data_IF_762232940490
#
_entry.id   IF_762232940490
#
_cell.length_a   1.000
_cell.length_b   1.000
_cell.length_c   1.000
_cell.angle_alpha   90.00
_cell.angle_beta   90.00
_cell.angle_gamma   90.00
#
_symmetry.space_group_name_H-M   'P 1'
#
loop_
_entity.id
_entity.type
_entity.pdbx_description
1 polymer ?
#
# COMPACT_ATOMS: atom_id res chain seq x y z
N UNK A 1 0.91 -15.21 -0.68
CA UNK A 1 1.63 -13.99 -0.46
C UNK A 1 2.56 -13.48 -1.15
N UNK A 2 2.90 -11.99 -1.29
CA UNK A 2 3.46 -10.83 -2.39
C UNK A 2 4.22 -10.28 -1.70
N UNK A 3 4.22 -10.02 -0.60
CA UNK A 3 5.04 -8.99 0.66
C UNK A 3 5.56 -9.36 1.84
N UNK A 4 6.33 -8.83 2.55
CA UNK A 4 6.29 -9.43 3.77
C UNK A 4 7.35 -7.91 4.56
N UNK A 5 6.76 -7.57 6.10
CA UNK A 5 7.18 -7.21 6.98
C UNK A 5 7.17 -7.23 8.25
N UNK A 6 8.17 -6.52 8.89
CA UNK A 6 8.00 -6.43 10.60
C UNK A 6 7.19 -4.89 10.81
N UNK A 7 6.56 -5.26 11.32
CA UNK A 7 5.51 -3.79 12.05
C UNK A 7 5.66 -3.42 13.77
N UNK A 8 6.07 -2.83 13.99
CA UNK A 8 6.57 -3.07 15.24
C UNK A 8 6.24 -1.05 15.96
N UNK A 9 5.21 -0.60 15.03
CA UNK A 9 4.42 0.69 15.44
C UNK A 9 3.56 0.63 16.37
N UNK A 10 3.14 -0.56 16.97
CA UNK A 10 2.13 -0.15 18.50
C UNK A 10 3.57 -0.63 19.62
N UNK A 11 4.64 -0.91 19.20
CA UNK A 11 5.60 -1.32 20.85
C UNK A 11 5.62 -3.22 20.82
N UNK A 12 4.44 -3.74 19.90
CA UNK A 12 4.55 -5.03 19.84
C UNK A 12 4.98 -5.59 18.65
N UNK A 13 6.02 -6.15 18.09
CA UNK A 13 6.52 -6.69 16.83
C UNK A 13 5.68 -7.55 15.88
N UNK A 14 4.61 -7.51 14.92
CA UNK A 14 4.23 -8.49 14.63
C UNK A 14 4.77 -8.06 12.37
N UNK A 15 4.25 -9.85 12.06
CA UNK A 15 4.20 -9.90 10.33
C UNK A 15 3.35 -9.36 9.62
N UNK A 16 3.51 -8.33 8.92
CA UNK A 16 2.38 -8.08 7.50
C UNK A 16 2.51 -8.76 6.94
N UNK A 17 1.84 -9.39 5.86
CA UNK A 17 2.01 -10.52 4.87
C UNK A 17 0.92 -9.78 3.83
N UNK A 18 1.32 -9.56 2.70
CA UNK A 18 0.40 -8.79 1.59
C UNK A 18 -0.21 -10.45 0.88
N UNK A 19 -1.68 -10.25 1.01
CA UNK A 19 -2.32 -11.02 0.52
C UNK A 19 -2.63 -10.56 -1.01
N UNK A 20 -1.79 -10.37 -2.12
CA UNK A 20 -2.19 -9.19 -2.87
C UNK A 20 -3.67 -9.85 -3.84
N UNK A 21 -3.79 -11.48 -3.47
CA UNK A 21 -4.95 -11.71 -4.60
C UNK A 21 -6.53 -11.43 -3.57
N UNK A 22 -6.16 -11.32 -2.27
CA UNK A 22 -7.27 -11.28 -2.11
C UNK A 22 -7.49 -9.78 -1.08
N UNK A 23 -6.73 -8.76 -1.98
CA UNK A 23 -6.91 -7.26 -1.55
C UNK A 23 -6.80 -7.08 -0.04
N UNK A 24 -5.59 -7.81 0.45
CA UNK A 24 -5.90 -7.20 1.84
C UNK A 24 -4.66 -7.44 2.36
N UNK A 25 -3.68 -6.79 3.81
CA UNK A 25 -2.36 -7.66 4.82
C UNK A 25 -3.37 -8.60 5.50
N UNK A 26 -2.38 -9.42 5.48
CA UNK A 26 -2.74 -9.89 7.00
C UNK A 26 -1.66 -9.95 8.35
N UNK A 27 -2.07 -9.71 9.46
CA UNK A 27 -1.27 -9.47 10.30
C UNK A 27 -1.25 -10.78 11.00
N UNK A 28 0.24 -11.23 11.69
CA UNK A 28 0.67 -12.63 12.34
C UNK A 28 1.69 -11.98 13.31
N UNK A 29 1.56 -12.89 14.57
CA UNK A 29 2.01 -12.81 16.01
C UNK A 29 3.90 -13.42 15.07
N UNK A 30 4.64 -13.27 15.87
CA UNK A 30 5.71 -13.35 15.89
C UNK A 30 6.06 -14.78 15.73
N UNK A 31 4.99 -15.84 16.59
CA UNK A 31 4.86 -17.04 16.39
C UNK A 31 4.19 -17.79 15.22
N UNK A 32 3.49 -17.01 14.27
CA UNK A 32 3.05 -17.47 13.46
C UNK A 32 1.27 -17.40 13.23
N UNK A 33 0.85 -16.93 14.72
CA UNK A 33 -0.34 -17.14 14.76
C UNK A 33 -1.48 -15.80 14.08
N UNK A 34 -2.05 -16.01 13.41
CA UNK A 34 -3.14 -15.17 12.86
C UNK A 34 -3.93 -14.13 13.37
N UNK A 35 -3.39 -12.81 13.67
CA UNK A 35 -4.50 -11.74 14.79
C UNK A 35 -5.66 -10.95 13.64
N UNK A 36 -5.44 -10.48 12.58
CA UNK A 36 -6.29 -9.74 11.88
C UNK A 36 -6.01 -9.86 10.38
N UNK A 37 -6.64 -8.85 9.67
CA UNK A 37 -6.33 -8.70 8.74
C UNK A 37 -6.95 -7.20 8.32
N UNK A 38 -6.06 -6.33 7.34
CA UNK A 38 -6.45 -4.84 7.05
C UNK A 38 -6.97 -5.44 5.67
N UNK A 39 -8.49 -5.32 5.08
CA UNK A 39 -8.85 -5.16 3.63
C UNK A 39 -8.94 -3.74 3.12
N UNK A 40 -8.17 -4.03 2.10
CA UNK A 40 -8.07 -2.69 0.82
C UNK A 40 -8.85 -3.47 -0.33
N UNK A 41 -10.25 -3.29 -0.43
CA UNK A 41 -11.13 -3.45 -1.16
C UNK A 41 -10.93 -2.94 -2.67
N UNK A 42 -10.61 -3.43 -4.00
CA UNK A 42 -10.15 -3.12 -4.87
C UNK A 42 -8.52 -2.76 -5.20
N UNK A 43 -8.11 -2.67 -4.20
CA UNK A 43 -6.03 -2.55 -4.07
C UNK A 43 -5.42 -4.07 -4.45
N UNK A 44 -5.13 -4.71 -5.38
CA UNK A 44 -3.98 -5.94 -5.19
C UNK A 44 -2.39 -4.98 -4.83
N UNK A 45 -2.43 -5.40 -3.71
CA UNK A 45 -1.10 -4.61 -2.87
C UNK A 45 -0.28 -5.72 -3.27
N UNK A 46 1.13 -4.58 -2.97
CA UNK A 46 2.60 -5.51 -2.90
C UNK A 46 3.11 -5.16 -1.56
N UNK A 47 4.57 -5.47 -1.51
CA UNK A 47 5.20 -5.42 -0.31
C UNK A 47 4.58 -4.33 0.95
N UNK A 48 4.14 -4.04 2.17
CA UNK A 48 4.04 -3.60 2.89
C UNK A 48 5.12 -2.96 3.57
N UNK A 49 5.83 -1.31 3.68
CA UNK A 49 6.60 -0.73 4.06
C UNK A 49 6.62 0.17 5.02
N UNK A 50 7.27 -0.45 6.21
CA UNK A 50 6.37 0.62 7.71
C UNK A 50 7.86 1.25 7.80
N UNK A 51 7.29 2.88 7.51
CA UNK A 51 8.11 4.29 7.77
C UNK A 51 7.12 4.68 8.89
N UNK A 52 8.04 5.71 10.00
CA UNK A 52 7.52 5.85 11.19
C UNK A 52 6.09 5.27 11.65
N UNK A 53 5.04 6.11 11.63
CA UNK A 53 3.83 5.90 11.95
C UNK A 53 3.08 4.99 11.08
N UNK A 54 3.29 5.14 9.59
CA UNK A 54 2.69 4.58 8.61
C UNK A 54 3.12 3.45 7.94
N UNK A 55 2.16 2.82 6.88
CA UNK A 55 2.29 1.85 5.55
C UNK A 55 2.12 2.45 4.83
N UNK A 56 3.37 2.07 3.45
CA UNK A 56 3.05 2.64 2.52
C UNK A 56 3.31 1.45 1.58
N UNK A 57 2.73 1.57 0.66
CA UNK A 57 2.82 0.00 -0.39
C UNK A 57 2.30 0.26 -1.63
N UNK A 58 2.77 -0.23 -2.65
CA UNK A 58 3.03 -0.30 -3.81
C UNK A 58 1.30 -1.23 -4.00
N UNK A 59 0.62 -0.86 -5.31
CA UNK A 59 -0.58 -0.83 -5.49
C UNK A 59 -0.14 -1.53 -7.16
N UNK A 60 -0.43 -2.92 -7.24
CA UNK A 60 0.14 -3.30 -8.82
C UNK A 60 -0.92 -2.99 -9.70
N UNK A 61 -2.34 -3.40 -9.27
CA UNK A 61 -3.62 -3.73 -10.07
C UNK A 61 -4.54 -3.44 -9.27
N UNK A 62 -5.49 -2.40 -9.63
CA UNK A 62 -6.80 -2.15 -8.74
C UNK A 62 -8.35 -2.22 -10.36
N UNK A 63 -9.66 -2.52 -8.97
CA UNK A 63 -10.97 -3.38 -9.56
C UNK A 63 -10.34 -4.27 -10.12
N UNK A 64 -9.57 -4.81 -10.79
CA UNK A 64 -9.87 -6.66 -11.21
C UNK A 64 -7.89 -7.05 -11.29
N UNK A 65 -8.13 -8.01 -11.09
CA UNK A 65 -6.65 -8.89 -10.83
C UNK A 65 -5.78 -8.87 -12.16
N UNK A 66 -5.05 -8.14 -12.31
CA UNK A 66 -4.24 -8.56 -13.82
C UNK A 66 -4.78 -7.12 -14.37
N UNK A 67 -5.69 -6.67 -13.90
CA UNK A 67 -5.92 -5.24 -14.79
C UNK A 67 -4.50 -4.46 -15.16
N UNK A 68 -4.81 -3.88 -16.34
CA UNK A 68 -3.27 -3.25 -16.64
C UNK A 68 -3.00 -1.59 -16.25
N UNK A 69 -2.50 -1.29 -16.18
CA UNK A 69 -2.35 -0.13 -15.87
C UNK A 69 -3.41 0.49 -14.97
N UNK A 70 -3.15 -0.19 -13.94
CA UNK A 70 -4.38 0.41 -13.18
C UNK A 70 -3.85 0.63 -11.59
N UNK A 71 -2.59 0.93 -11.67
CA UNK A 71 -1.77 0.87 -10.37
C UNK A 71 -1.36 2.28 -9.86
N UNK A 72 -1.74 2.26 -8.26
CA UNK A 72 -1.34 3.53 -7.23
C UNK A 72 -0.39 3.17 -5.97
N UNK A 73 -0.46 3.90 -5.49
CA UNK A 73 0.41 3.73 -4.03
C UNK A 73 -0.69 4.46 -3.27
N UNK A 74 -0.46 3.39 -1.64
CA UNK A 74 -1.61 3.45 -0.74
C UNK A 74 -1.05 3.58 0.37
N UNK A 75 -1.49 4.42 1.35
CA UNK A 75 -0.59 4.76 2.97
C UNK A 75 -1.54 5.03 3.75
N UNK A 76 -0.95 4.17 4.70
CA UNK A 76 -2.26 3.87 6.02
C UNK A 76 -1.71 4.33 7.03
N UNK A 77 -2.24 4.82 8.15
CA UNK A 77 -2.05 5.84 9.26
C UNK A 77 -1.68 4.81 10.31
N UNK A 78 -1.27 5.28 11.83
CA UNK A 78 -0.78 4.12 12.47
C UNK A 78 -2.36 3.62 13.28
N UNK A 79 -3.59 3.89 12.70
CA UNK A 79 -4.91 2.94 13.08
C UNK A 79 -5.25 2.07 11.55
N UNK A 80 -4.03 1.91 11.20
CA UNK A 80 -4.33 1.01 9.83
C UNK A 80 -5.44 1.54 9.05
N UNK A 81 -5.80 2.67 9.03
CA UNK A 81 -6.53 3.32 8.02
C UNK A 81 -6.13 3.84 6.75
N UNK A 82 -6.68 3.68 5.56
CA UNK A 82 -6.23 4.05 4.20
C UNK A 82 -6.15 5.75 4.12
N UNK A 83 -5.50 6.64 4.29
CA UNK A 83 -5.29 8.04 4.63
C UNK A 83 -5.10 8.98 3.25
N UNK A 84 -4.27 8.01 2.04
CA UNK A 84 -4.18 8.46 0.75
C UNK A 84 -3.67 7.77 -0.36
N UNK A 85 -4.00 7.72 -1.29
CA UNK A 85 -3.90 7.19 -2.83
C UNK A 85 -3.41 7.65 -3.44
N UNK A 86 -2.10 8.38 -3.01
CA UNK A 86 -1.04 8.81 -4.84
C UNK A 86 -1.70 7.62 -5.82
N UNK A 87 -2.52 8.64 -6.94
CA UNK A 87 -2.34 8.29 -8.44
C UNK A 87 -3.47 7.24 -8.27
N UNK A 88 -4.27 7.54 -6.95
CA UNK A 88 -5.56 6.54 -6.81
C UNK A 88 -6.89 7.11 -6.47
N UNK A 89 -7.87 6.60 -6.32
CA UNK A 89 -9.24 7.21 -5.64
C UNK A 89 -9.27 7.84 -4.42
N UNK A 90 -9.62 9.12 -3.93
CA UNK A 90 -9.76 9.50 -2.85
C UNK A 90 -10.08 8.41 -1.59
N UNK A 91 -9.53 8.08 -0.28
CA UNK A 91 -10.23 7.06 0.42
C UNK A 91 -11.58 7.66 1.18
N UNK A 92 -12.28 6.39 1.01
CA UNK A 92 -13.79 6.68 1.77
C UNK A 92 -14.23 5.22 2.54
N UNK A 93 -14.21 5.74 3.60
CA UNK A 93 -14.77 4.70 4.67
C UNK A 93 -16.40 4.79 4.88
N UNK A 94 -17.09 4.07 4.85
CA UNK A 94 -18.66 3.71 5.30
C UNK A 94 -19.29 2.83 6.07
N UNK A 95 -20.07 3.27 7.50
CA UNK A 95 -19.75 2.50 8.64
C UNK A 95 -18.26 1.08 8.96
N UNK A 96 -17.78 2.13 9.17
CA UNK A 96 -16.36 1.70 9.23
C UNK A 96 -15.44 0.45 8.44
N UNK A 97 -15.59 0.64 6.96
CA UNK A 97 -15.12 -0.01 6.41
C UNK A 97 -15.24 0.45 4.76
N UNK A 98 -13.30 0.43 4.22
CA UNK A 98 -12.84 1.17 3.08
C UNK A 98 -13.91 0.62 2.51
N UNK A 99 -14.16 1.89 1.20
CA UNK A 99 -14.83 1.54 0.45
C UNK A 99 -14.05 1.15 -1.12
N UNK A 100 -14.19 0.63 -1.97
CA UNK A 100 -13.22 0.08 -3.12
C UNK A 100 -12.19 1.07 -3.38
N UNK A 101 -10.98 1.07 -3.24
CA UNK A 101 -10.16 1.96 -3.78
C UNK A 101 -9.41 1.52 -5.10
N UNK A 102 -9.33 2.73 -6.17
CA UNK A 102 -8.66 2.39 -7.69
C UNK A 102 -8.06 3.12 -8.12
N UNK A 103 -7.45 3.54 -9.11
CA UNK A 103 -6.38 3.84 -9.74
C UNK A 103 -7.03 5.52 -10.02
N UNK A 104 -7.03 6.32 -10.25
CA UNK A 104 -7.45 7.83 -10.61
C UNK A 104 -6.43 8.37 -11.43
N UNK A 105 -6.55 8.64 -12.44
CA UNK A 105 -5.75 9.86 -13.70
C UNK A 105 -4.37 8.08 -14.10
N UNK A 106 -3.64 8.61 -14.70
CA UNK A 106 -2.62 7.94 -15.37
C UNK A 106 -1.40 7.76 -14.81
N UNK A 107 -1.32 8.27 -13.82
CA UNK A 107 0.48 8.50 -12.96
C UNK A 107 1.33 7.49 -13.57
N UNK A 108 0.64 6.16 -12.71
CA UNK A 108 1.44 4.85 -12.30
C UNK A 108 0.82 3.87 -13.50
N UNK A 109 1.66 3.00 -13.53
CA UNK A 109 1.23 1.87 -14.14
C UNK A 109 0.97 0.84 -13.40
N UNK A 110 2.10 -0.44 -13.07
CA UNK A 110 2.06 -1.43 -12.25
C UNK A 110 2.76 -0.80 -11.27
N UNK A 111 2.53 -0.32 -9.79
CA UNK A 111 3.59 -0.45 -8.79
C UNK A 111 3.45 -1.34 -8.06
N UNK A 112 5.26 -1.48 -8.11
CA UNK A 112 5.52 -3.01 -7.60
C UNK A 112 6.38 -2.99 -6.04
N UNK A 113 7.28 -1.78 -5.56
CA UNK A 113 7.52 -1.56 -4.32
C UNK A 113 8.01 -0.04 -4.22
N UNK A 114 7.86 -0.10 -2.80
CA UNK A 114 8.44 1.77 -2.76
C UNK A 114 9.36 1.36 -1.51
N UNK A 115 10.10 2.75 -1.36
CA UNK A 115 11.16 2.82 -0.41
C UNK A 115 10.79 4.83 0.00
N UNK A 116 11.41 5.31 0.94
CA UNK A 116 11.42 6.31 1.18
C UNK A 116 12.69 6.68 1.87
N UNK A 117 12.89 7.95 1.66
CA UNK A 117 13.93 8.44 2.22
C UNK A 117 13.45 9.05 3.44
N UNK A 118 14.87 9.69 4.25
CA UNK A 118 14.29 10.19 5.75
C UNK A 118 13.33 11.33 5.70
N UNK A 119 13.58 12.08 4.84
CA UNK A 119 12.13 13.38 4.44
C UNK A 119 10.92 12.92 4.46
N UNK A 120 11.01 11.60 4.26
CA UNK A 120 9.65 11.22 3.82
C UNK A 120 8.95 11.01 2.23
N UNK A 121 10.05 11.10 1.21
CA UNK A 121 9.62 11.56 0.45
C UNK A 121 9.46 9.55 -0.74
N UNK A 122 8.52 9.50 -1.05
CA UNK A 122 8.47 8.16 -1.58
C UNK A 122 8.69 7.62 -3.10
N UNK A 123 9.65 6.40 -3.48
CA UNK A 123 10.41 6.49 -4.47
C UNK A 123 9.75 5.05 -4.57
N UNK A 124 8.97 4.93 -5.63
CA UNK A 124 8.27 3.78 -6.58
C UNK A 124 9.10 3.25 -7.64
N UNK A 125 8.82 2.12 -7.57
CA UNK A 125 9.34 1.24 -8.60
C UNK A 125 7.99 0.35 -9.32
N UNK A 126 8.10 0.13 -10.55
CA UNK A 126 6.84 -0.09 -11.61
C UNK A 126 7.58 -1.69 -12.18
N UNK A 127 6.64 -2.56 -12.27
CA UNK A 127 6.59 -3.62 -13.12
C UNK A 127 6.34 -3.75 -14.60
N UNK A 128 6.81 -4.05 -15.40
CA UNK A 128 6.54 -4.26 -16.65
C UNK A 128 6.07 -3.03 -17.42
N UNK A 129 6.29 -1.89 -16.95
CA UNK A 129 6.02 -0.39 -17.28
C UNK A 129 6.86 0.28 -18.67
N UNK A 130 7.25 -0.61 -19.46
CA UNK A 130 8.29 -0.48 -20.38
C UNK A 130 9.16 -0.02 -20.29
N UNK A 131 9.96 0.00 -19.31
CA UNK A 131 11.18 0.72 -19.37
C UNK A 131 11.31 1.90 -18.57
N UNK A 132 9.85 2.47 -17.90
CA UNK A 132 9.66 3.82 -17.28
C UNK A 132 10.73 3.72 -15.94
N UNK A 133 11.09 5.06 -15.45
CA UNK A 133 12.53 5.05 -14.41
C UNK A 133 11.39 5.13 -13.30
N UNK A 134 11.91 4.69 -12.40
CA UNK A 134 11.23 4.90 -10.94
C UNK A 134 10.73 6.24 -10.56
N UNK A 135 9.57 7.00 -9.92
CA UNK A 135 8.96 7.62 -9.82
C UNK A 135 8.71 8.32 -8.40
N UNK A 136 9.54 9.50 -8.13
CA UNK A 136 9.34 10.27 -6.63
C UNK A 136 8.36 10.84 -6.55
N UNK A 137 7.57 10.40 -5.70
CA UNK A 137 6.67 11.51 -4.95
C UNK A 137 7.45 12.46 -3.95
N UNK A 138 7.34 13.46 -4.03
CA UNK A 138 7.59 14.49 -3.05
C UNK A 138 6.64 14.78 -1.50
N UNK A 139 7.12 15.01 -0.58
CA UNK A 139 6.37 14.57 0.43
C UNK A 139 6.42 16.81 0.34
N UNK A 140 4.89 17.37 0.21
CA UNK A 140 4.66 18.43 0.87
C UNK A 140 4.54 19.08 2.08
N UNK A 141 5.06 19.72 2.85
CA UNK A 141 5.41 20.57 3.94
C UNK A 141 3.98 20.75 4.01
N UNK A 142 3.01 20.62 5.36
CA UNK A 142 1.89 20.98 5.74
C UNK A 142 2.36 22.45 6.12
N UNK A 143 0.97 22.89 5.55
CA UNK A 143 1.31 24.81 6.13
C UNK A 143 0.44 25.13 7.05
#
# INVERSE_FOLDING_TARGET
>A
AHGIAIDGRSGVETVLVSSRENTCFKRYSLTGEYLSSIELHGAYVCRPVVHEENIYAGVCWSGKLFRPNSGFVTILDKSDRVVSNPGGSEPFYENGKLKSIRQHGSLFKHCHDVCLDAAGNIYVCQWNAQGAYPIKLERLSES
#
